data_IF_373291771078
#
_entry.id   IF_373291771078
#
_cell.length_a   1.000
_cell.length_b   1.000
_cell.length_c   1.000
_cell.angle_alpha   90.00
_cell.angle_beta   90.00
_cell.angle_gamma   90.00
#
_symmetry.space_group_name_H-M   'P 1'
#
loop_
_entity.id
_entity.type
_entity.pdbx_description
1 polymer ?
#
# COMPACT_ATOMS: atom_id res chain seq x y z
N UNK A 1 -23.46 5.38 7.32
CA UNK A 1 -23.51 7.46 7.12
C UNK A 1 -22.46 7.30 6.10
N UNK A 2 -22.53 8.35 4.99
CA UNK A 2 -22.15 8.43 4.20
C UNK A 2 -20.84 9.91 4.21
N UNK A 3 -19.91 10.10 3.32
CA UNK A 3 -18.66 10.89 3.02
C UNK A 3 -18.98 12.16 3.38
N UNK A 4 -20.32 12.62 3.53
CA UNK A 4 -20.71 14.12 3.92
C UNK A 4 -21.37 14.19 5.28
N UNK A 5 -21.41 12.97 6.38
CA UNK A 5 -21.84 12.93 7.60
C UNK A 5 -21.01 14.20 8.41
N UNK A 6 -21.58 15.68 8.71
CA UNK A 6 -20.63 15.99 9.62
C UNK A 6 -19.78 16.12 10.84
N UNK A 7 -20.44 14.84 11.54
CA UNK A 7 -19.35 14.20 12.79
C UNK A 7 -17.92 14.07 12.11
N UNK A 8 -17.85 13.68 10.97
CA UNK A 8 -16.60 13.61 10.39
C UNK A 8 -15.50 15.27 9.87
N UNK A 9 -15.92 16.31 10.17
CA UNK A 9 -15.25 17.19 10.51
C UNK A 9 -15.15 18.05 11.44
N UNK A 10 -15.72 17.17 12.96
CA UNK A 10 -15.75 17.09 14.10
C UNK A 10 -14.62 17.70 15.00
N UNK A 11 -14.02 18.56 15.69
CA UNK A 11 -12.68 18.08 15.88
C UNK A 11 -12.17 17.10 17.10
N UNK A 12 -13.44 16.70 17.99
CA UNK A 12 -13.17 16.25 19.12
C UNK A 12 -13.56 14.27 18.44
N UNK A 13 -14.44 14.65 17.18
CA UNK A 13 -14.02 13.13 16.37
C UNK A 13 -12.56 13.01 15.86
N UNK A 14 -12.31 14.34 15.12
CA UNK A 14 -10.96 13.95 14.40
C UNK A 14 -9.71 13.01 15.15
N UNK A 15 -9.94 13.96 16.31
CA UNK A 15 -8.70 13.84 17.55
C UNK A 15 -8.95 12.21 18.33
N UNK A 16 -10.02 11.77 18.81
CA UNK A 16 -10.39 10.71 19.24
C UNK A 16 -11.13 9.66 18.76
N UNK A 17 -11.43 9.60 17.64
CA UNK A 17 -11.88 8.74 16.74
C UNK A 17 -11.51 8.34 15.51
N UNK A 18 -11.12 9.03 14.67
CA UNK A 18 -10.48 9.04 12.84
C UNK A 18 -10.30 9.78 12.71
N UNK A 19 -8.97 10.15 12.25
CA UNK A 19 -8.28 11.43 11.83
C UNK A 19 -9.23 11.69 10.33
N UNK A 20 -9.29 13.01 9.69
CA UNK A 20 -9.87 13.21 7.94
C UNK A 20 -9.56 12.23 7.33
N UNK A 21 -8.36 11.94 7.26
CA UNK A 21 -7.83 10.48 5.71
C UNK A 21 -8.43 9.51 5.84
N UNK A 22 -8.68 9.09 7.23
CA UNK A 22 -9.17 7.93 7.45
C UNK A 22 -10.53 8.14 7.28
N UNK A 23 -11.49 8.70 7.52
CA UNK A 23 -12.85 8.94 7.84
C UNK A 23 -13.39 9.38 6.38
N UNK A 24 -12.54 10.37 5.45
CA UNK A 24 -12.71 10.30 3.73
C UNK A 24 -13.34 9.19 3.74
N UNK A 25 -13.11 7.87 3.79
CA UNK A 25 -13.32 6.48 3.22
C UNK A 25 -14.59 5.71 3.82
N UNK A 26 -15.48 6.91 4.55
CA UNK A 26 -16.24 6.11 5.69
C UNK A 26 -17.78 6.31 4.33
N UNK A 27 -17.82 5.71 3.40
CA UNK A 27 -18.52 6.16 2.37
C UNK A 27 -18.73 4.83 1.77
N UNK A 28 -19.77 4.76 0.80
CA UNK A 28 -20.69 3.45 0.09
C UNK A 28 -19.66 2.90 -0.43
N UNK A 29 -18.96 3.47 -1.02
CA UNK A 29 -17.56 2.95 -2.46
C UNK A 29 -16.75 2.25 -1.80
N UNK A 30 -16.07 2.41 -0.39
CA UNK A 30 -15.34 1.60 -0.47
C UNK A 30 -15.57 0.12 0.54
N UNK A 31 -17.21 -0.04 1.11
CA UNK A 31 -17.32 -1.05 1.53
C UNK A 31 -16.85 -2.34 1.38
N UNK A 32 -17.17 -2.45 -0.54
CA UNK A 32 -16.42 -3.63 -0.91
C UNK A 32 -15.08 -4.04 -1.41
N UNK A 33 -13.89 -2.60 -1.16
CA UNK A 33 -12.64 -3.01 -0.76
C UNK A 33 -12.76 -3.49 0.62
N UNK A 34 -12.87 -2.67 1.64
CA UNK A 34 -12.90 -2.95 2.32
C UNK A 34 -13.02 -4.44 3.40
N UNK A 35 -14.15 -4.65 2.70
CA UNK A 35 -14.78 -6.02 2.89
C UNK A 35 -13.73 -6.75 2.59
N UNK A 36 -13.25 -6.52 1.18
CA UNK A 36 -12.71 -7.75 0.28
C UNK A 36 -11.28 -8.11 1.00
N UNK A 37 -10.47 -6.71 1.51
CA UNK A 37 -9.28 -6.74 2.17
C UNK A 37 -9.42 -7.47 3.65
N UNK A 38 -10.41 -7.70 4.05
CA UNK A 38 -10.63 -8.55 5.17
C UNK A 38 -10.64 -9.93 4.37
N UNK A 39 -11.18 -10.01 3.46
CA UNK A 39 -10.98 -11.42 3.26
C UNK A 39 -9.63 -12.33 2.74
N UNK A 40 -8.94 -10.60 1.86
CA UNK A 40 -7.46 -11.00 1.42
C UNK A 40 -6.75 -11.39 2.95
N UNK A 41 -6.61 -10.34 3.75
CA UNK A 41 -6.32 -10.49 5.17
C UNK A 41 -6.56 -11.91 5.99
N UNK A 42 -7.58 -13.00 5.94
CA UNK A 42 -7.40 -13.95 6.61
C UNK A 42 -7.47 -14.90 5.98
N UNK A 43 -7.38 -14.75 3.93
CA UNK A 43 -6.59 -15.81 3.76
C UNK A 43 -5.26 -15.76 3.48
N UNK A 44 -4.77 -14.67 3.38
CA UNK A 44 -2.75 -14.62 3.08
C UNK A 44 -2.59 -13.90 4.61
N UNK A 45 -2.86 -14.60 5.91
CA UNK A 45 -2.44 -13.19 6.87
C UNK A 45 -0.87 -12.66 6.87
N UNK A 46 -0.83 -11.25 6.97
CA UNK A 46 0.65 -10.91 6.96
C UNK A 46 1.65 -11.57 7.63
N UNK A 47 2.88 -12.14 7.19
CA UNK A 47 3.79 -12.44 7.70
C UNK A 47 5.19 -11.96 7.62
N UNK A 48 5.17 -10.52 7.55
CA UNK A 48 6.18 -9.47 7.51
C UNK A 48 6.55 -9.18 9.02
N UNK A 49 6.35 -9.71 9.89
CA UNK A 49 6.80 -9.48 11.37
C UNK A 49 7.78 -9.75 11.39
N UNK A 50 8.88 -8.86 12.01
CA UNK A 50 10.63 -9.13 12.01
C UNK A 50 11.30 -9.10 11.05
N UNK A 51 10.81 -9.04 9.83
CA UNK A 51 11.37 -9.06 8.32
C UNK A 51 12.04 -7.49 8.50
N UNK A 52 13.20 -7.39 7.23
CA UNK A 52 13.36 -6.00 6.98
C UNK A 52 12.47 -5.59 6.22
N UNK A 53 12.55 -3.66 6.54
CA UNK A 53 11.67 -2.88 5.74
C UNK A 53 11.33 -3.73 4.12
N UNK A 54 12.41 -4.01 3.12
CA UNK A 54 11.87 -4.16 1.80
C UNK A 54 11.30 -5.43 1.59
N UNK A 55 11.24 -6.25 2.48
CA UNK A 55 10.01 -7.56 2.67
C UNK A 55 8.85 -7.14 3.10
N UNK A 56 8.83 -6.25 4.00
CA UNK A 56 7.52 -5.90 4.64
C UNK A 56 6.69 -5.17 3.34
N UNK A 57 7.42 -4.16 2.70
CA UNK A 57 6.59 -3.66 1.38
C UNK A 57 6.53 -4.54 0.56
N UNK A 58 6.91 -5.66 0.36
CA UNK A 58 6.36 -6.70 -0.78
C UNK A 58 5.51 -7.41 0.40
N UNK A 59 5.77 -8.00 0.75
CA UNK A 59 4.49 -8.57 2.14
C UNK A 59 3.20 -8.25 1.81
N UNK A 60 3.18 -7.04 2.19
CA UNK A 60 1.96 -6.04 2.18
C UNK A 60 1.63 -6.53 1.12
N UNK A 61 2.50 -5.61 0.09
CA UNK A 61 1.89 -5.48 -1.51
C UNK A 61 0.96 -6.29 -2.25
N UNK A 62 1.87 -8.04 -1.51
CA UNK A 62 0.49 -8.82 -2.33
C UNK A 62 -0.72 -9.04 -1.80
N UNK A 63 -0.98 -8.44 -0.79
CA UNK A 63 -2.26 -7.88 -0.29
C UNK A 63 -3.02 -7.39 -1.13
N UNK A 64 -2.70 -6.51 -2.02
CA UNK A 64 -3.18 -5.59 -2.92
C UNK A 64 -2.89 -6.24 -4.30
N UNK A 65 -1.91 -6.73 -4.84
CA UNK A 65 -2.49 -7.61 -5.99
C UNK A 65 -3.50 -8.60 -5.78
N UNK A 66 -3.81 -9.35 -4.59
CA UNK A 66 -5.31 -10.21 -4.31
C UNK A 66 -5.97 -8.85 -4.52
N UNK A 67 -6.13 -7.88 -4.40
CA UNK A 67 -7.37 -6.87 -4.03
C UNK A 67 -7.59 -6.94 -6.14
N UNK A 68 -6.22 -6.50 -6.37
CA UNK A 68 -6.39 -6.36 -8.12
C UNK A 68 -7.05 -7.77 -9.10
N UNK A 69 -6.72 -8.79 -8.64
CA UNK A 69 -7.71 -10.19 -8.62
C UNK A 69 -9.06 -10.32 -8.48
N UNK A 70 -9.32 -9.91 -7.54
CA UNK A 70 -10.68 -10.06 -6.96
C UNK A 70 -11.81 -8.59 -7.12
N UNK A 71 -10.99 -7.68 -7.33
CA UNK A 71 -11.60 -6.33 -7.76
C UNK A 71 -11.38 -5.73 -9.01
N UNK A 72 -11.71 -6.71 -10.56
CA UNK A 72 -10.93 -6.06 -11.15
C UNK A 72 -11.37 -4.83 -12.14
N UNK A 73 -12.28 -4.81 -11.66
CA UNK A 73 -12.90 -3.55 -12.31
C UNK A 73 -13.25 -2.47 -11.16
N UNK A 74 -12.46 -2.36 -9.95
CA UNK A 74 -12.86 -1.16 -8.95
C UNK A 74 -11.44 -0.35 -9.47
N UNK A 75 -11.58 0.73 -8.81
CA UNK A 75 -10.38 2.24 -9.22
C UNK A 75 -9.72 1.60 -8.23
N UNK A 76 -8.66 1.53 -8.38
CA UNK A 76 -7.00 1.14 -7.60
C UNK A 76 -7.51 2.30 -6.43
N UNK A 77 -7.56 3.92 -6.53
CA UNK A 77 -7.82 4.71 -5.57
C UNK A 77 -9.04 4.02 -4.23
N UNK A 78 -10.22 3.33 -4.75
CA UNK A 78 -11.02 3.16 -4.46
C UNK A 78 -10.48 1.40 -3.68
N UNK A 79 -10.44 0.49 -4.04
CA UNK A 79 -9.41 -0.53 -3.47
C UNK A 79 -7.91 -0.35 -2.73
N UNK A 80 -7.21 0.84 -2.72
CA UNK A 80 -6.10 0.96 -1.62
C UNK A 80 -5.86 2.45 -1.14
N UNK A 81 -7.20 2.92 -1.15
CA UNK A 81 -7.61 3.72 -0.22
C UNK A 81 -7.07 5.14 -0.22
N UNK A 82 -6.09 5.40 -1.69
CA UNK A 82 -5.69 6.62 -1.76
C UNK A 82 -6.31 7.49 -2.36
N UNK A 83 -6.09 8.68 -2.14
CA UNK A 83 -7.09 9.85 -3.30
C UNK A 83 -6.51 9.80 -4.91
N UNK A 84 -7.16 9.77 -5.71
CA UNK A 84 -6.87 10.00 -6.93
C UNK A 84 -5.53 10.33 -7.64
N UNK A 85 -5.41 11.89 -7.04
CA UNK A 85 -4.14 12.86 -6.75
C UNK A 85 -3.12 11.88 -6.31
N UNK A 86 -3.26 11.49 -5.14
CA UNK A 86 -2.02 10.38 -4.59
C UNK A 86 -1.30 9.50 -5.25
N UNK A 87 -2.36 8.72 -6.41
CA UNK A 87 -2.38 7.51 -7.13
C UNK A 87 -1.61 8.08 -8.28
N UNK A 88 -1.97 9.24 -8.90
CA UNK A 88 -1.46 9.76 -9.82
C UNK A 88 -0.27 10.27 -9.79
N UNK A 89 0.08 10.82 -8.36
CA UNK A 89 1.43 11.08 -8.20
C UNK A 89 2.41 10.14 -8.00
N UNK A 90 2.33 9.27 -7.29
CA UNK A 90 2.84 8.06 -7.19
C UNK A 90 3.13 7.29 -8.43
N UNK A 91 2.60 7.50 -9.64
CA UNK A 91 2.77 6.81 -10.43
C UNK A 91 3.89 7.59 -11.57
N UNK A 92 3.44 9.22 -11.47
CA UNK A 92 4.03 10.24 -12.27
C UNK A 92 6.01 9.83 -11.31
N UNK A 93 5.88 9.74 -10.17
CA UNK A 93 6.82 9.90 -9.38
C UNK A 93 7.59 8.16 -8.81
N UNK A 94 6.94 7.53 -9.60
CA UNK A 94 7.81 6.14 -9.24
C UNK A 94 9.37 5.88 -8.91
N UNK A 95 9.44 6.12 -10.12
CA UNK A 95 11.26 6.14 -10.05
C UNK A 95 12.09 7.18 -8.78
N UNK A 96 11.43 8.20 -8.49
CA UNK A 96 12.13 9.37 -7.64
C UNK A 96 11.47 8.80 -5.96
N UNK A 97 10.41 8.50 -5.91
CA UNK A 97 10.02 7.66 -4.96
C UNK A 97 10.65 6.02 -4.39
N UNK A 98 11.04 5.45 -5.40
CA UNK A 98 12.54 4.05 -5.24
C UNK A 98 13.32 5.26 -4.98
N UNK A 99 14.15 5.95 -5.43
CA UNK A 99 15.43 6.64 -5.56
C UNK A 99 15.70 6.75 -3.98
N UNK A 100 14.60 7.63 -3.84
CA UNK A 100 14.49 8.13 -2.34
C UNK A 100 14.66 7.46 -1.04
N UNK A 101 13.60 5.90 -1.08
CA UNK A 101 13.86 4.97 -0.04
C UNK A 101 15.71 4.37 -0.38
N UNK A 102 15.85 4.15 -1.10
CA UNK A 102 16.93 3.13 -1.30
C UNK A 102 18.50 4.07 -1.12
N UNK A 103 18.20 5.48 -1.16
CA UNK A 103 19.52 6.09 -0.25
C UNK A 103 19.12 6.45 0.68
N UNK A 104 18.07 7.20 1.25
CA UNK A 104 17.90 7.44 2.26
C UNK A 104 18.02 6.75 3.19
N UNK A 105 17.15 5.51 3.05
CA UNK A 105 16.98 4.68 4.05
C UNK A 105 17.34 3.11 4.08
N UNK A 106 17.83 2.59 5.10
CA UNK A 106 18.34 1.22 5.34
C UNK A 106 17.12 0.26 4.85
N UNK A 107 16.89 -0.58 3.45
CA UNK A 107 15.80 -0.99 3.05
C UNK A 107 15.82 -2.53 4.30
N UNK A 108 17.42 -2.64 4.59
CA UNK A 108 17.45 -3.77 5.97
C UNK A 108 17.26 -3.53 7.43
N UNK A 109 16.97 -2.06 7.28
CA UNK A 109 15.91 -2.02 8.91
C UNK A 109 15.13 -2.71 9.33
N UNK A 110 15.20 -2.68 10.63
CA UNK A 110 14.03 -3.25 11.58
C UNK A 110 13.53 -2.16 12.82
N UNK A 111 14.13 -0.96 12.30
CA UNK A 111 13.75 -0.23 13.56
C UNK A 111 12.06 0.19 13.18
N UNK A 112 11.40 0.38 13.87
CA UNK A 112 9.65 0.46 14.37
C UNK A 112 9.47 1.70 13.51
N UNK A 113 10.09 2.86 14.20
CA UNK A 113 10.55 4.48 13.26
C UNK A 113 10.18 4.30 12.08
N UNK A 114 11.44 3.57 11.66
CA UNK A 114 11.60 3.36 10.07
C UNK A 114 10.24 2.85 9.37
N UNK A 115 9.99 1.77 10.11
CA UNK A 115 9.02 1.35 9.30
C UNK A 115 7.76 2.23 8.99
N UNK A 116 7.32 2.31 10.63
CA UNK A 116 6.23 3.20 10.71
C UNK A 116 6.22 4.50 9.67
N UNK A 117 7.39 5.41 9.49
CA UNK A 117 7.32 6.22 8.19
C UNK A 117 6.55 5.52 6.83
N UNK A 118 7.23 4.40 6.20
CA UNK A 118 6.87 3.99 4.98
C UNK A 118 6.16 3.00 4.95
N UNK A 119 5.63 2.27 6.09
CA UNK A 119 4.53 1.43 5.84
C UNK A 119 3.37 1.04 6.94
N UNK A 120 3.35 2.59 7.40
CA UNK A 120 2.39 2.92 8.37
C UNK A 120 0.99 3.46 8.16
N UNK A 121 -0.03 3.55 8.01
CA UNK A 121 -1.13 4.93 8.02
C UNK A 121 -0.86 5.48 8.17
N UNK A 122 -0.39 6.62 7.18
CA UNK A 122 -0.63 8.60 7.39
C UNK A 122 -1.01 9.10 6.58
N UNK A 123 -1.52 10.44 6.65
CA UNK A 123 -2.19 11.57 5.31
C UNK A 123 -0.50 11.49 4.46
N UNK A 124 0.46 11.39 4.61
CA UNK A 124 1.91 11.75 3.68
C UNK A 124 2.70 10.92 4.45
N UNK A 125 3.52 10.77 3.57
CA UNK A 125 4.58 9.47 4.13
C UNK A 125 6.37 10.77 4.51
N UNK A 126 6.76 10.96 5.28
CA UNK A 126 7.67 11.62 5.67
C UNK A 126 9.59 11.94 4.88
N UNK A 127 9.32 13.36 4.31
CA UNK A 127 10.07 13.30 3.19
C UNK A 127 10.18 13.36 1.81
N UNK A 128 8.59 13.42 1.36
CA UNK A 128 8.12 13.59 0.27
C UNK A 128 6.80 15.10 0.84
N UNK A 129 6.11 15.53 -0.69
CA UNK A 129 5.18 16.68 -0.58
C UNK A 129 4.02 16.24 0.25
N UNK A 130 3.70 16.60 1.50
CA UNK A 130 2.98 16.65 1.90
C UNK A 130 1.34 16.63 1.26
N UNK A 131 1.02 17.10 0.41
CA UNK A 131 -0.14 17.62 0.13
C UNK A 131 -0.45 16.38 -1.56
N UNK A 132 0.14 15.79 -1.71
CA UNK A 132 1.06 15.16 -2.91
C UNK A 132 0.79 13.38 -2.17
N UNK A 133 2.01 13.16 -1.71
CA UNK A 133 2.43 11.51 -1.08
C UNK A 133 1.34 11.54 -0.11
N UNK A 134 0.75 10.18 -0.41
CA UNK A 134 0.04 9.67 0.73
C UNK A 134 0.78 8.82 1.76
N UNK A 135 0.35 8.45 2.95
CA UNK A 135 1.05 7.82 3.70
C UNK A 135 1.45 6.20 3.07
N UNK A 136 1.57 5.49 3.73
CA UNK A 136 2.23 3.68 3.69
C UNK A 136 2.56 3.49 2.18
N UNK A 137 3.46 4.53 1.75
CA UNK A 137 3.84 4.54 0.41
C UNK A 137 5.09 3.14 -0.13
N UNK A 138 5.44 2.55 1.06
CA UNK A 138 6.13 1.42 1.12
C UNK A 138 5.14 0.32 0.75
N UNK A 139 3.67 0.24 1.23
CA UNK A 139 3.23 -1.03 0.05
C UNK A 139 2.99 -0.47 -1.17
N UNK A 140 2.74 0.57 -1.87
CA UNK A 140 2.74 0.75 -3.50
C UNK A 140 3.95 0.47 -4.18
N UNK A 141 5.08 0.43 -3.06
CA UNK A 141 6.52 -0.19 -4.25
C UNK A 141 6.30 -1.27 -3.97
N UNK A 142 5.78 -2.39 -2.77
CA UNK A 142 5.85 -3.40 -2.92
C UNK A 142 4.76 -3.97 -3.75
N UNK A 143 3.76 -3.62 -4.04
CA UNK A 143 2.72 -3.50 -4.89
C UNK A 143 3.11 -3.86 -6.79
N UNK A 144 4.08 -2.77 -6.79
CA UNK A 144 5.00 -2.22 -8.23
C UNK A 144 5.91 -3.81 -8.35
N UNK A 145 6.58 -4.08 -6.98
CA UNK A 145 7.54 -5.17 -7.16
C UNK A 145 6.48 -6.53 -7.47
N UNK A 146 5.41 -7.09 -7.28
CA UNK A 146 4.55 -8.34 -7.12
C UNK A 146 4.09 -7.68 -8.63
N UNK A 147 3.57 -6.99 -9.10
CA UNK A 147 3.04 -6.40 -10.33
C UNK A 147 3.85 -6.81 -11.76
N UNK A 148 5.55 -6.53 -11.33
CA UNK A 148 6.63 -6.77 -12.19
C UNK A 148 6.89 -7.92 -12.34
N UNK A 149 6.78 -8.75 -11.18
CA UNK A 149 7.12 -10.18 -10.75
C UNK A 149 5.85 -11.29 -11.48
N UNK A 150 4.72 -10.95 -11.36
CA UNK A 150 3.49 -11.09 -12.05
C UNK A 150 3.92 -11.49 -13.41
N UNK A 151 3.76 -10.35 -14.36
CA UNK A 151 4.18 -10.06 -15.30
C UNK A 151 5.31 -10.90 -16.34
N UNK A 152 6.29 -11.40 -15.33
CA UNK A 152 7.18 -12.21 -15.90
C UNK A 152 7.51 -13.68 -15.65
N UNK A 153 5.57 -13.77 -14.65
CA UNK A 153 5.97 -15.00 -14.64
C UNK A 153 3.85 -15.53 -15.20
N UNK A 154 3.87 -15.34 -16.05
CA UNK A 154 2.19 -15.38 -16.79
C UNK A 154 1.83 -16.79 -16.40
N UNK A 155 2.32 -17.96 -16.31
CA UNK A 155 2.18 -18.98 -16.19
C UNK A 155 1.56 -19.56 -14.47
N UNK A 156 2.13 -18.30 -13.70
CA UNK A 156 2.14 -18.83 -12.32
C UNK A 156 0.58 -18.07 -11.98
N UNK A 157 0.18 -19.07 -11.04
CA UNK A 157 -1.11 -19.10 -10.73
C UNK A 157 -1.22 -17.78 -9.52
N UNK A 158 -2.26 -17.08 -8.99
CA UNK A 158 -2.33 -16.25 -8.01
C UNK A 158 -1.54 -16.67 -6.65
N UNK A 159 -1.88 -17.79 -6.03
CA UNK A 159 -1.99 -18.42 -4.75
C UNK A 159 -0.36 -18.75 -4.93
N UNK A 160 -0.06 -18.97 -5.85
CA UNK A 160 2.12 -19.57 -6.67
C UNK A 160 2.72 -18.16 -6.28
N UNK A 161 1.99 -16.52 -6.37
CA UNK A 161 2.58 -16.04 -6.81
C UNK A 161 2.85 -15.41 -4.84
N UNK A 162 1.20 -15.50 -4.44
CA UNK A 162 1.24 -14.89 -2.92
C UNK A 162 2.42 -16.27 -2.34
N UNK A 163 2.61 -17.53 -2.02
CA UNK A 163 3.29 -18.20 -1.43
C UNK A 163 4.40 -17.60 -1.61
N UNK A 164 5.51 -17.26 -2.92
CA UNK A 164 6.99 -17.21 -3.37
C UNK A 164 7.28 -16.17 -2.11
N UNK A 165 8.37 -16.31 -1.82
CA UNK A 165 8.94 -15.75 -0.85
C UNK A 165 9.65 -14.13 -1.47
N UNK A 166 8.78 -13.15 -0.12
CA UNK A 166 9.62 -11.75 -0.20
C UNK A 166 10.83 -11.35 -1.52
N UNK A 167 11.93 -12.15 -1.11
CA UNK A 167 13.20 -12.26 -1.79
C UNK A 167 13.35 -12.72 -2.77
N UNK A 168 12.94 -13.72 -3.13
CA UNK A 168 12.58 -13.93 -4.80
C UNK A 168 11.78 -13.26 -5.51
N UNK A 169 10.81 -12.38 -5.09
CA UNK A 169 9.88 -11.48 -5.86
C UNK A 169 10.81 -9.98 -5.75
N UNK A 170 11.49 -9.81 -5.17
CA UNK A 170 12.27 -8.53 -4.94
C UNK A 170 13.49 -8.72 -6.08
N UNK A 171 14.02 -9.87 -5.99
CA UNK A 171 15.18 -10.66 -6.70
C UNK A 171 14.50 -10.37 -8.23
N UNK A 172 13.50 -11.57 -8.46
CA UNK A 172 13.14 -11.74 -9.99
C UNK A 172 12.43 -10.93 -10.71
N UNK A 173 12.00 -9.69 -9.79
CA UNK A 173 11.30 -8.39 -10.26
C UNK A 173 12.22 -7.51 -10.90
N UNK A 174 13.68 -7.56 -11.17
CA UNK A 174 14.42 -6.79 -11.42
C UNK A 174 14.05 -5.43 -11.57
N UNK A 175 13.24 -4.73 -10.78
CA UNK A 175 12.55 -3.37 -10.35
C UNK A 175 13.51 -2.11 -10.82
N UNK A 176 13.23 -1.60 -11.95
CA UNK A 176 13.83 -0.53 -12.05
C UNK A 176 12.52 0.40 -13.02
N UNK A 177 12.17 1.08 -11.74
CA UNK A 177 11.24 2.41 -11.96
C UNK A 177 11.97 3.35 -12.85
N UNK A 178 11.15 3.82 -13.81
CA UNK A 178 11.56 5.03 -14.75
C UNK A 178 10.97 6.57 -13.67
#
# INVERSE_FOLDING_TARGET
MGKDFSVYNDPFFIESVAPSYRSRRFSKEYIIADAMQLVVSDMFPDKSSGKPLIEQMVEKGKQWYLLDKFLPTTPDSIKIGYTQQQLDWCKDNEGMIWTYIVKNEDLQSLNPSVLQVYIGESPFTQGFPPDYSPGNIGQWIGWQFIKKFAEKNPDMKPEEIMQTDAVTIITQAKYKPK
#
